data_IF_446270419114
#
_entry.id   IF_446270419114
#
_cell.length_a   1.000
_cell.length_b   1.000
_cell.length_c   1.000
_cell.angle_alpha   90.00
_cell.angle_beta   90.00
_cell.angle_gamma   90.00
#
_symmetry.space_group_name_H-M   'P 1'
#
loop_
_entity.id
_entity.type
_entity.pdbx_description
1 polymer ?
#
# COMPACT_ATOMS: atom_id res chain seq x y z
N UNK A 1 -17.84 5.19 7.83
CA UNK A 1 -17.32 4.37 8.69
C UNK A 1 -16.93 2.92 7.97
N UNK A 2 -17.11 3.08 6.84
CA UNK A 2 -16.94 0.98 6.45
C UNK A 2 -15.63 0.31 6.25
N UNK A 3 -14.25 1.40 6.33
CA UNK A 3 -13.20 0.97 5.87
C UNK A 3 -12.77 0.39 6.89
N UNK A 4 -12.98 0.52 8.49
CA UNK A 4 -12.15 0.04 9.14
C UNK A 4 -12.09 -1.58 9.17
N UNK A 5 -13.29 -2.00 9.44
CA UNK A 5 -13.99 -3.47 9.48
C UNK A 5 -13.71 -4.41 8.20
N UNK A 6 -13.74 -3.78 6.98
CA UNK A 6 -13.20 -4.91 5.91
C UNK A 6 -11.56 -5.01 5.82
N UNK A 7 -10.71 -4.01 6.28
CA UNK A 7 -9.28 -4.46 6.16
C UNK A 7 -8.92 -5.05 7.42
N UNK A 8 -9.59 -4.71 8.78
CA UNK A 8 -9.11 -5.89 10.13
C UNK A 8 -9.80 -7.18 9.58
N UNK A 9 -11.08 -7.92 8.77
CA UNK A 9 -11.07 -8.71 8.42
C UNK A 9 -10.69 -9.33 7.07
N UNK A 10 -10.23 -8.81 5.99
CA UNK A 10 -9.17 -9.27 5.25
C UNK A 10 -7.91 -9.10 5.65
N UNK A 11 -6.89 -8.80 7.05
CA UNK A 11 -6.05 -8.74 7.26
C UNK A 11 -6.05 -10.25 8.22
N UNK A 12 -7.22 -10.53 9.21
CA UNK A 12 -7.27 -11.78 9.44
C UNK A 12 -7.32 -12.68 8.75
N UNK A 13 -7.58 -12.77 7.49
CA UNK A 13 -7.81 -14.07 6.24
C UNK A 13 -6.52 -14.27 6.00
N UNK A 14 -5.97 -13.66 5.54
CA UNK A 14 -4.28 -13.48 5.63
C UNK A 14 -3.44 -14.36 6.63
N UNK A 15 -3.47 -14.29 7.80
CA UNK A 15 -2.50 -15.18 8.42
C UNK A 15 -2.92 -16.82 7.84
N UNK A 16 -4.05 -17.14 7.35
CA UNK A 16 -4.13 -18.35 6.69
C UNK A 16 -3.75 -18.69 5.25
N UNK A 17 -2.57 -19.26 5.18
CA UNK A 17 -2.04 -19.12 3.92
C UNK A 17 -2.94 -19.56 2.78
N UNK A 18 -3.57 -20.48 3.18
CA UNK A 18 -4.20 -21.25 1.77
C UNK A 18 -5.90 -20.58 1.50
N UNK A 19 -5.94 -19.41 2.19
CA UNK A 19 -6.79 -18.40 1.68
C UNK A 19 -6.23 -18.11 0.80
N UNK A 20 -6.32 -18.66 -0.60
CA UNK A 20 -5.87 -17.64 -1.92
C UNK A 20 -6.56 -16.51 -2.85
N UNK A 21 -8.24 -16.43 -2.17
CA UNK A 21 -8.77 -15.15 -2.58
C UNK A 21 -8.60 -14.19 -1.65
N UNK A 22 -8.38 -14.29 -0.63
CA UNK A 22 -7.86 -13.54 0.37
C UNK A 22 -6.58 -13.11 0.00
N UNK A 23 -5.87 -13.60 -0.51
CA UNK A 23 -4.27 -13.07 -1.07
C UNK A 23 -4.54 -12.59 -2.47
N UNK A 24 -5.62 -13.37 -3.40
CA UNK A 24 -5.99 -11.97 -4.76
C UNK A 24 -6.12 -10.77 -4.40
N UNK A 25 -7.12 -10.62 -3.25
CA UNK A 25 -8.01 -9.36 -2.56
C UNK A 25 -7.04 -8.46 -3.36
N UNK A 26 -6.08 -9.24 -1.70
CA UNK A 26 -5.16 -8.12 -1.22
C UNK A 26 -3.90 -7.77 -2.26
N UNK A 27 -3.41 -8.45 -3.07
CA UNK A 27 -2.86 -8.35 -4.03
C UNK A 27 -3.18 -6.85 -5.18
N UNK A 28 -4.33 -7.24 -5.72
CA UNK A 28 -5.38 -6.26 -6.42
C UNK A 28 -5.29 -5.48 -5.41
N UNK A 29 -5.54 -5.17 -3.93
CA UNK A 29 -5.92 -3.93 -3.47
C UNK A 29 -4.45 -3.12 -3.30
N UNK A 30 -3.57 -3.84 -2.55
CA UNK A 30 -1.82 -3.25 -2.57
C UNK A 30 -1.38 -3.50 -3.39
N UNK A 31 -1.32 -3.49 -4.21
CA UNK A 31 -0.10 -3.51 -5.39
C UNK A 31 -0.75 -2.54 -6.17
N UNK A 32 -1.45 -2.24 -6.59
CA UNK A 32 -2.21 -0.80 -6.84
C UNK A 32 -1.09 0.38 -6.30
N UNK A 33 -1.51 0.56 -5.20
CA UNK A 33 -1.02 1.79 -4.59
C UNK A 33 0.55 1.28 -4.03
N UNK A 34 1.22 0.26 -4.07
CA UNK A 34 2.76 0.27 -4.31
C UNK A 34 3.31 0.92 -5.35
N UNK A 35 2.49 0.14 -6.40
CA UNK A 35 2.95 0.87 -7.86
C UNK A 35 2.47 2.44 -8.24
N UNK A 36 1.49 2.68 -7.58
CA UNK A 36 1.01 3.89 -7.68
C UNK A 36 2.61 5.34 -7.11
N UNK A 37 2.90 4.72 -5.74
CA UNK A 37 3.81 5.56 -5.19
C UNK A 37 5.46 4.99 -5.30
N UNK A 38 5.68 3.92 -6.23
CA UNK A 38 6.63 3.95 -7.08
C UNK A 38 6.83 4.98 -7.89
N UNK A 39 5.84 4.59 -8.67
CA UNK A 39 5.77 5.86 -9.72
C UNK A 39 6.09 6.90 -9.68
N UNK A 40 5.32 7.50 -8.75
CA UNK A 40 5.72 8.63 -8.41
C UNK A 40 7.11 9.03 -7.81
N UNK A 41 7.74 7.93 -7.32
CA UNK A 41 9.41 7.98 -7.10
C UNK A 41 10.60 8.21 -8.87
N UNK A 42 9.25 8.17 -9.71
CA UNK A 42 10.52 7.80 -10.37
C UNK A 42 10.87 6.75 -10.84
N UNK A 43 10.55 5.68 -10.62
CA UNK A 43 10.91 4.17 -10.57
C UNK A 43 10.45 4.14 -11.77
N UNK A 44 11.33 3.34 -12.93
CA UNK A 44 10.85 2.81 -14.26
C UNK A 44 9.82 1.86 -13.93
N UNK A 45 8.62 1.24 -14.57
CA UNK A 45 7.46 0.23 -15.05
C UNK A 45 8.32 -1.30 -14.86
N UNK A 46 9.66 -1.60 -14.99
CA UNK A 46 9.65 -3.37 -14.47
C UNK A 46 9.99 -3.22 -13.36
N UNK A 47 10.89 -1.94 -12.88
CA UNK A 47 11.20 -2.03 -11.79
C UNK A 47 10.38 -1.65 -10.41
N UNK A 48 9.10 -1.61 -10.88
CA UNK A 48 7.37 -1.08 -10.05
C UNK A 48 6.77 -2.15 -9.75
N UNK A 49 6.57 -3.27 -10.34
CA UNK A 49 6.46 -4.74 -10.76
C UNK A 49 7.19 -5.35 -9.53
N UNK A 50 9.02 -5.57 -9.70
CA UNK A 50 9.87 -5.95 -8.82
C UNK A 50 9.27 -5.51 -7.36
N UNK A 51 9.21 -4.40 -7.00
CA UNK A 51 9.27 -3.80 -5.77
C UNK A 51 7.67 -4.09 -5.39
N UNK A 52 6.93 -4.44 -5.98
CA UNK A 52 5.31 -4.69 -5.32
C UNK A 52 5.45 -6.51 -5.03
N UNK A 53 6.34 -7.00 -5.78
CA UNK A 53 6.44 -8.34 -5.55
C UNK A 53 7.34 -8.75 -4.24
N UNK A 54 8.43 -8.00 -4.03
CA UNK A 54 9.40 -7.86 -2.97
C UNK A 54 8.41 -7.55 -1.89
N UNK A 55 7.91 -6.50 -1.52
CA UNK A 55 6.79 -5.83 -0.95
C UNK A 55 5.83 -6.96 -0.11
N UNK A 56 4.84 -7.35 -1.23
CA UNK A 56 4.15 -8.37 -1.16
C UNK A 56 4.87 -9.70 -0.28
N UNK A 57 6.20 -10.46 -0.90
CA UNK A 57 6.26 -11.40 -0.29
C UNK A 57 7.20 -11.05 1.58
N UNK A 58 7.16 -10.32 1.46
CA UNK A 58 7.92 -9.77 3.27
C UNK A 58 6.23 -9.96 3.76
N UNK A 59 5.34 -9.02 2.92
CA UNK A 59 3.88 -9.29 4.00
C UNK A 59 3.70 -10.39 3.93
N UNK A 60 3.87 -11.53 3.18
CA UNK A 60 3.25 -12.68 3.15
C UNK A 60 3.90 -13.76 3.96
N UNK A 61 5.43 -13.11 4.40
CA UNK A 61 6.29 -13.91 5.48
C UNK A 61 6.00 -13.50 7.21
N UNK A 62 5.61 -11.78 6.84
CA UNK A 62 4.88 -11.28 8.42
C UNK A 62 3.13 -11.84 8.75
N UNK A 63 2.65 -11.93 7.63
CA UNK A 63 1.25 -12.60 8.11
C UNK A 63 0.73 -13.29 8.98
N UNK A 64 1.39 -14.53 9.12
CA UNK A 64 1.48 -15.63 10.15
C UNK A 64 1.38 -15.03 11.97
N UNK A 65 2.32 -13.87 11.74
CA UNK A 65 2.73 -13.35 13.38
C UNK A 65 2.11 -12.39 13.04
N UNK A 66 1.45 -11.61 12.42
CA UNK A 66 0.91 -10.36 12.14
C UNK A 66 -0.49 -10.18 12.71
N UNK A 67 0.13 -9.49 14.50
CA UNK A 67 -1.35 -9.13 15.40
C UNK A 67 -1.93 -7.62 14.98
N UNK A 68 -2.90 -7.69 14.39
CA UNK A 68 -3.52 -6.22 14.02
C UNK A 68 -3.90 -6.00 15.54
N UNK A 69 -3.67 -4.72 15.62
CA UNK A 69 -3.80 -4.23 16.68
C UNK A 69 -4.18 -2.46 16.29
N UNK A 70 -5.73 -2.06 16.48
CA UNK A 70 -6.47 -0.97 16.19
C UNK A 70 -6.01 0.18 16.44
N UNK A 71 -4.88 0.31 17.43
CA UNK A 71 -4.83 1.63 17.91
C UNK A 71 -3.46 1.97 17.79
N UNK A 72 -2.77 1.43 17.04
CA UNK A 72 -1.05 1.52 16.92
C UNK A 72 -1.07 1.58 15.02
N UNK A 73 -2.38 1.64 14.61
CA UNK A 73 -2.11 1.77 13.02
C UNK A 73 -1.29 0.92 12.14
N UNK A 74 -1.00 -0.46 12.87
CA UNK A 74 0.60 -1.24 12.82
C UNK A 74 0.43 -1.58 10.96
N UNK A 75 -0.31 -1.61 10.53
CA UNK A 75 -0.61 -2.13 9.25
C UNK A 75 -0.12 -1.27 8.35
N UNK A 76 -1.11 0.02 8.37
CA UNK A 76 -0.30 1.17 7.27
C UNK A 76 0.95 1.72 7.15
N UNK A 77 1.44 1.45 8.67
CA UNK A 77 2.94 2.07 8.95
C UNK A 77 3.60 0.81 8.32
N UNK A 78 3.75 -0.69 8.63
CA UNK A 78 4.10 -1.53 8.48
C UNK A 78 4.45 -1.28 6.98
N UNK A 79 3.24 -1.47 6.02
CA UNK A 79 3.27 -1.29 4.53
C UNK A 79 3.61 -0.24 3.83
N UNK A 80 3.62 1.10 4.75
CA UNK A 80 4.50 2.35 4.15
C UNK A 80 6.01 1.79 4.39
N UNK A 81 6.82 1.45 5.21
CA UNK A 81 8.10 0.64 6.10
C UNK A 81 8.60 -0.13 4.66
N UNK A 82 7.68 -0.84 4.51
CA UNK A 82 8.04 -2.38 3.40
C UNK A 82 8.39 -1.68 2.25
N UNK A 83 7.58 -0.30 1.53
CA UNK A 83 7.31 0.07 0.24
C UNK A 83 8.70 1.27 0.32
N UNK A 84 8.97 2.10 1.27
CA UNK A 84 9.48 2.55 1.20
C UNK A 84 11.37 1.89 1.02
N UNK A 85 12.01 0.82 1.74
CA UNK A 85 12.71 0.14 1.91
C UNK A 85 12.88 -0.24 0.50
N UNK A 86 11.84 -0.78 -0.17
CA UNK A 86 12.30 -1.88 -1.58
C UNK A 86 12.07 -0.57 -2.52
N UNK A 87 11.80 0.78 -2.41
CA UNK A 87 11.99 1.76 -3.41
C UNK A 87 13.37 2.03 -3.42
N UNK A 88 13.70 2.61 -2.01
CA UNK A 88 15.06 2.91 -1.99
C UNK A 88 16.23 1.52 -2.14
N UNK A 89 16.05 0.85 -1.80
CA UNK A 89 16.95 -0.29 -2.38
C UNK A 89 16.90 -0.89 -3.73
N UNK A 90 15.76 -0.25 -4.37
CA UNK A 90 16.24 -0.39 -6.42
C UNK A 90 16.64 0.81 -6.75
N UNK A 91 16.36 1.78 -6.22
CA UNK A 91 16.92 3.51 -6.22
C UNK A 91 18.69 2.91 -6.32
N UNK A 92 19.03 2.91 -4.83
CA UNK A 92 20.37 2.42 -4.43
C UNK A 92 21.15 1.35 -5.59
N UNK A 93 20.69 0.22 -5.54
CA UNK A 93 20.87 -0.32 -6.56
C UNK A 93 21.41 0.08 -7.96
N UNK A 94 20.45 0.99 -8.51
CA UNK A 94 20.48 1.77 -9.83
C UNK A 94 22.25 2.05 -9.79
N UNK A 95 22.37 3.29 -8.89
CA UNK A 95 23.61 4.35 -8.57
C UNK A 95 24.80 3.61 -7.93
N UNK A 96 24.76 2.49 -6.77
CA UNK A 96 25.92 1.72 -6.45
C UNK A 96 25.40 0.48 -5.65
N UNK A 97 26.37 -0.68 -5.37
CA UNK A 97 25.94 -1.64 -4.15
C UNK A 97 26.45 -0.56 -2.70
N UNK A 98 24.95 -0.58 -2.06
CA UNK A 98 25.03 0.12 -1.33
C UNK A 98 24.80 -0.71 0.11
N UNK A 99 25.51 -0.65 1.71
CA UNK A 99 25.37 -1.73 2.71
C UNK A 99 24.09 -1.49 2.94
N UNK A 100 23.68 -2.25 3.68
CA UNK A 100 22.20 -3.01 4.69
C UNK A 100 22.24 -0.77 5.44
N UNK A 101 23.20 -0.85 6.48
CA UNK A 101 23.01 0.04 7.05
C UNK A 101 22.92 1.78 6.43
N UNK A 102 23.57 1.72 5.67
CA UNK A 102 23.95 3.19 4.63
C UNK A 102 21.91 3.02 3.69
N UNK A 103 21.19 1.90 3.77
CA UNK A 103 19.97 2.55 3.84
C UNK A 103 19.25 2.61 4.46
N UNK A 104 19.59 2.13 5.93
CA UNK A 104 18.37 2.32 7.35
C UNK A 104 18.66 3.83 7.70
N UNK A 105 20.06 4.50 7.25
CA UNK A 105 20.31 5.84 7.37
C UNK A 105 20.06 6.40 6.61
N UNK A 106 19.32 6.18 5.45
CA UNK A 106 18.71 6.72 4.09
C UNK A 106 17.23 7.36 4.52
N UNK A 107 16.78 5.90 5.04
CA UNK A 107 15.32 5.62 5.70
C UNK A 107 15.70 6.83 6.61
N UNK A 108 16.08 6.99 7.35
CA UNK A 108 16.04 7.54 8.45
C UNK A 108 16.07 9.04 8.98
N UNK A 109 16.80 9.90 7.66
CA UNK A 109 16.74 10.95 7.12
C UNK A 109 15.77 11.88 7.39
N UNK A 110 15.78 13.19 8.17
CA UNK A 110 14.53 13.90 8.74
C UNK A 110 13.64 14.39 7.40
N UNK A 111 14.67 15.13 6.76
CA UNK A 111 13.81 16.10 5.59
C UNK A 111 13.36 15.60 4.18
N UNK A 112 13.77 14.34 4.17
CA UNK A 112 13.64 13.15 3.85
C UNK A 112 12.28 12.44 3.84
N UNK A 113 11.87 12.21 5.57
CA UNK A 113 11.62 11.38 5.91
C UNK A 113 10.07 12.44 6.03
N UNK A 114 9.35 13.74 6.10
CA UNK A 114 8.48 14.50 6.11
C UNK A 114 7.59 14.46 4.41
N UNK A 115 8.72 14.55 3.72
CA UNK A 115 8.67 14.16 2.06
C UNK A 115 7.43 13.27 2.21
N UNK A 116 8.43 12.23 2.40
CA UNK A 116 8.35 11.00 2.54
C UNK A 116 6.84 10.33 3.10
N UNK A 117 6.71 11.24 4.22
CA UNK A 117 5.36 10.56 5.02
C UNK A 117 4.17 11.43 4.03
N UNK A 118 4.37 12.66 3.63
CA UNK A 118 3.10 13.01 2.95
C UNK A 118 2.70 12.71 1.52
N UNK A 119 3.78 12.08 0.73
CA UNK A 119 3.67 11.71 -0.31
C UNK A 119 3.03 10.71 0.11
N UNK A 120 3.51 9.28 1.05
CA UNK A 120 2.56 8.09 1.37
C UNK A 120 0.97 8.16 1.48
N UNK A 121 1.18 9.35 2.85
CA UNK A 121 -0.09 10.02 3.35
C UNK A 121 -1.40 10.51 1.96
N UNK A 122 -0.82 11.30 1.03
CA UNK A 122 -1.34 11.65 -0.46
C UNK A 122 -1.60 10.35 -1.01
N UNK A 123 -0.80 9.55 -1.37
CA UNK A 123 -1.29 8.16 -2.31
C UNK A 123 -2.18 7.37 -1.43
N UNK A 124 -1.85 7.19 0.00
CA UNK A 124 -2.96 6.53 0.77
C UNK A 124 -4.44 6.48 0.49
N UNK A 125 -4.55 8.16 0.81
CA UNK A 125 -5.90 8.66 0.90
C UNK A 125 -6.39 8.73 -0.66
N UNK A 126 -5.71 8.84 -1.78
CA UNK A 126 -6.24 8.63 -3.25
C UNK A 126 -6.64 7.39 -3.56
N UNK A 127 -6.06 6.41 -2.74
CA UNK A 127 -6.22 5.06 -3.23
C UNK A 127 -7.83 4.68 -2.53
N UNK A 128 -7.61 5.40 -1.73
CA UNK A 128 -8.79 5.19 -0.60
C UNK A 128 -9.69 5.70 -1.14
N UNK A 129 -9.89 6.96 -1.79
CA UNK A 129 -10.74 7.19 -2.79
C UNK A 129 -11.22 6.49 -3.98
N UNK A 130 -10.04 6.04 -4.54
CA UNK A 130 -10.27 5.55 -6.13
C UNK A 130 -10.88 4.35 -5.35
N UNK A 131 -10.75 2.98 -4.30
CA UNK A 131 -10.97 2.17 -4.18
C UNK A 131 -12.60 2.49 -3.45
N UNK A 132 -13.07 3.47 -3.38
CA UNK A 132 -14.55 3.58 -2.28
C UNK A 132 -15.29 4.04 -3.58
N UNK A 133 -14.84 4.80 -4.87
CA UNK A 133 -15.39 5.26 -5.99
C UNK A 133 -15.83 3.88 -6.76
N UNK A 134 -14.56 3.04 -6.78
CA UNK A 134 -14.98 1.47 -7.73
C UNK A 134 -15.95 0.56 -6.76
N UNK A 135 -15.73 0.74 -5.39
CA UNK A 135 -17.29 -0.08 -5.00
C UNK A 135 -18.40 0.73 -4.76
N UNK A 136 -18.90 1.73 -5.17
CA UNK A 136 -19.86 2.33 -4.89
C UNK A 136 -20.28 2.22 -7.02
N UNK A 137 -19.47 2.16 -7.74
CA UNK A 137 -19.74 1.95 -9.06
C UNK A 137 -20.00 0.82 -9.64
N UNK A 138 -19.84 -0.16 -8.55
CA UNK A 138 -19.93 -1.70 -8.26
C UNK A 138 -21.61 -1.91 -7.90
N UNK A 139 -21.79 -1.48 -6.50
CA UNK A 139 -23.11 -1.30 -5.53
C UNK A 139 -23.88 -0.80 -6.21
N UNK A 140 -24.33 0.29 -6.91
CA UNK A 140 -25.30 1.49 -7.32
C UNK A 140 -25.50 0.82 -8.56
N UNK A 141 -26.69 0.69 -8.81
CA UNK A 141 -27.48 0.96 -10.56
C UNK A 141 -27.68 2.05 -10.87
N UNK A 142 -27.45 2.64 -12.13
CA UNK A 142 -27.05 3.24 -13.10
C UNK A 142 -27.61 5.22 -12.68
N UNK A 143 -29.30 4.64 -11.96
CA UNK A 143 -29.95 5.71 -11.16
C UNK A 143 -29.84 6.37 -10.11
N UNK A 144 -28.65 5.50 -9.11
CA UNK A 144 -28.42 6.20 -8.47
C UNK A 144 -26.92 6.71 -8.09
N UNK A 145 -26.61 6.37 -9.57
CA UNK A 145 -25.22 7.18 -9.41
C UNK A 145 -25.58 8.50 -10.17
N UNK A 146 -26.22 9.07 -10.97
CA UNK A 146 -26.58 10.28 -11.26
C UNK A 146 -26.75 10.94 -9.90
N UNK A 147 -27.91 10.62 -9.02
CA UNK A 147 -28.19 11.32 -7.70
C UNK A 147 -26.97 11.98 -6.59
N UNK A 148 -26.08 10.93 -6.48
CA UNK A 148 -24.44 11.15 -6.01
C UNK A 148 -23.84 12.43 -6.86
N UNK A 149 -24.08 12.03 -8.12
CA UNK A 149 -23.04 13.03 -8.72
C UNK A 149 -23.86 14.90 -8.89
N UNK A 150 -25.52 14.97 -8.61
CA UNK A 150 -25.79 15.94 -8.54
C UNK A 150 -25.72 16.85 -7.08
N UNK A 151 -25.13 15.70 -6.15
CA UNK A 151 -25.10 16.60 -4.79
C UNK A 151 -23.68 16.98 -4.06
N UNK A 152 -22.79 16.82 -4.90
CA UNK A 152 -21.36 16.67 -4.73
C UNK A 152 -20.76 17.97 -5.49
N UNK A 153 -21.75 18.85 -5.85
CA UNK A 153 -21.23 20.12 -6.70
C UNK A 153 -21.33 21.57 -5.10
#
# INVERSE_FOLDING_TARGET
>A
MLSRTTQATLLARLADRDDGTAWNEFCDRYGELIRGFARRRGVQDHDCDDIVQEVLIALASAMPQFRYDPEKGRFRAYLKTATIRAVCKKSFQRNRPVSLEEMEDAVASDSVSESVDGHWEAEWRQYHLRLAMRTIEAEFNAADRSAFQLYAV
#
